data_IF_235402185703
#
_entry.id   IF_235402185703
#
_cell.length_a   1.000
_cell.length_b   1.000
_cell.length_c   1.000
_cell.angle_alpha   90.00
_cell.angle_beta   90.00
_cell.angle_gamma   90.00
#
_symmetry.space_group_name_H-M   'P 1'
#
loop_
_entity.id
_entity.type
_entity.pdbx_description
1 polymer ?
#
# COMPACT_ATOMS: atom_id res chain seq x y z
N UNK A 1 6.93 36.74 -2.57
CA UNK A 1 6.38 34.97 -2.61
C UNK A 1 7.73 34.69 -2.11
N UNK A 2 7.01 33.55 -1.25
CA UNK A 2 8.14 31.97 -0.90
C UNK A 2 8.30 30.97 -2.04
N UNK A 3 9.15 30.55 -2.17
CA UNK A 3 9.81 30.01 -3.02
C UNK A 3 9.03 28.16 -2.30
N UNK A 4 8.16 27.59 -3.56
CA UNK A 4 7.98 26.24 -2.67
C UNK A 4 9.51 25.01 -2.98
N UNK A 5 9.45 24.71 -1.53
CA UNK A 5 10.29 23.52 -1.21
C UNK A 5 9.54 22.56 -0.61
N UNK A 6 9.73 21.57 -1.11
CA UNK A 6 9.17 20.30 -0.73
C UNK A 6 10.67 18.90 -0.28
N UNK A 7 10.15 18.78 1.06
CA UNK A 7 10.78 17.88 1.84
C UNK A 7 10.35 16.13 1.66
N UNK A 8 11.38 15.14 1.48
CA UNK A 8 10.63 13.92 1.76
C UNK A 8 10.83 13.62 3.16
N UNK A 9 10.16 13.01 3.46
CA UNK A 9 10.32 13.19 5.20
C UNK A 9 10.35 11.66 5.83
N UNK A 10 10.78 11.02 4.91
CA UNK A 10 11.15 9.69 5.32
C UNK A 10 12.58 9.06 4.19
N UNK A 11 12.70 8.25 4.78
CA UNK A 11 14.01 6.97 4.16
C UNK A 11 13.51 5.68 4.48
N UNK A 12 14.14 5.01 3.57
CA UNK A 12 14.07 3.38 3.64
C UNK A 12 14.61 2.71 4.96
N UNK A 13 15.69 2.81 5.92
CA UNK A 13 16.16 2.76 6.83
C UNK A 13 15.28 3.39 8.26
N UNK A 14 14.35 4.22 7.90
CA UNK A 14 13.38 4.84 8.90
C UNK A 14 13.46 3.93 10.14
N UNK A 15 13.81 3.92 11.46
CA UNK A 15 13.51 3.28 12.84
C UNK A 15 12.03 2.98 12.95
N UNK A 16 11.79 1.91 13.11
CA UNK A 16 10.59 1.09 13.69
C UNK A 16 10.22 1.77 14.85
N UNK A 17 8.98 1.72 15.76
CA UNK A 17 8.29 1.88 16.96
C UNK A 17 7.68 3.48 16.73
N UNK A 18 7.22 3.27 15.57
CA UNK A 18 5.84 4.60 15.33
C UNK A 18 5.96 5.89 15.71
N UNK A 19 7.46 6.51 15.66
CA UNK A 19 7.86 7.76 15.57
C UNK A 19 8.24 9.12 14.90
N UNK A 20 7.59 8.21 13.54
CA UNK A 20 7.67 9.69 12.72
C UNK A 20 6.91 10.37 12.77
N UNK A 21 5.67 10.36 13.01
CA UNK A 21 4.28 11.04 13.18
C UNK A 21 4.92 12.08 14.51
N UNK A 22 5.40 11.56 15.56
CA UNK A 22 5.37 12.54 16.81
C UNK A 22 6.77 13.68 16.49
N UNK A 23 7.60 13.19 15.85
CA UNK A 23 8.47 13.78 15.15
C UNK A 23 8.61 14.92 14.03
N UNK A 24 7.57 14.78 13.29
CA UNK A 24 7.21 15.65 12.29
C UNK A 24 6.10 16.97 13.10
N UNK A 25 5.66 16.59 14.26
CA UNK A 25 4.55 17.10 14.93
C UNK A 25 5.58 18.26 15.61
N UNK A 26 6.53 17.51 16.31
CA UNK A 26 7.78 18.76 17.19
C UNK A 26 8.65 19.39 16.60
N UNK A 27 8.95 19.04 14.81
CA UNK A 27 9.65 19.82 14.21
C UNK A 27 8.94 20.84 13.08
N UNK A 28 7.63 20.66 13.08
CA UNK A 28 7.14 21.50 12.36
C UNK A 28 7.01 22.88 12.33
N UNK A 29 7.84 23.32 13.36
CA UNK A 29 7.62 25.10 13.76
C UNK A 29 8.85 25.14 12.66
N UNK A 30 10.34 24.45 12.82
CA UNK A 30 11.36 24.81 12.20
C UNK A 30 11.73 24.56 10.83
N UNK A 31 10.54 23.68 10.20
CA UNK A 31 10.64 23.94 8.53
C UNK A 31 10.88 24.81 7.98
N UNK A 32 10.27 25.88 8.47
CA UNK A 32 10.15 27.37 7.89
C UNK A 32 11.08 28.37 8.02
N UNK A 33 11.93 27.86 9.31
CA UNK A 33 12.89 28.58 9.49
C UNK A 33 14.22 28.18 8.23
N UNK A 34 14.21 26.76 7.73
CA UNK A 34 14.96 26.37 6.82
C UNK A 34 14.17 26.37 5.15
N UNK A 35 13.42 27.20 4.94
CA UNK A 35 12.94 27.82 3.70
C UNK A 35 11.97 26.33 3.31
N UNK A 36 11.38 25.30 4.20
CA UNK A 36 10.72 23.74 4.18
C UNK A 36 9.49 24.95 3.92
N UNK A 37 8.43 24.20 3.05
CA UNK A 37 6.91 24.79 3.23
C UNK A 37 6.18 23.75 2.35
N UNK A 38 6.82 22.70 2.22
CA UNK A 38 5.85 21.28 1.20
C UNK A 38 6.90 19.99 1.68
N UNK A 39 5.67 18.86 2.58
CA UNK A 39 6.47 17.37 2.92
C UNK A 39 5.48 16.50 2.72
N UNK A 40 6.83 15.95 2.05
CA UNK A 40 6.01 14.45 1.58
C UNK A 40 5.89 13.46 2.48
N UNK A 41 5.03 12.71 2.97
CA UNK A 41 4.97 11.82 4.05
C UNK A 41 5.12 10.50 2.94
N UNK A 42 5.59 9.31 3.94
CA UNK A 42 5.51 7.95 3.38
C UNK A 42 4.10 7.50 3.20
N UNK A 43 3.95 6.26 2.76
CA UNK A 43 2.56 5.37 2.85
C UNK A 43 1.87 5.35 4.03
N UNK A 44 1.10 5.73 4.73
CA UNK A 44 -0.24 5.64 5.98
C UNK A 44 -0.91 4.60 6.30
N UNK A 45 -0.94 4.06 5.47
CA UNK A 45 -1.86 2.76 5.70
C UNK A 45 -1.42 1.35 5.65
N UNK A 46 -2.17 0.43 6.58
CA UNK A 46 -1.52 -0.55 6.86
C UNK A 46 -1.08 -1.37 5.41
N UNK A 47 0.19 -1.58 5.93
CA UNK A 47 0.95 -2.74 4.59
C UNK A 47 0.50 -4.17 5.00
N UNK A 48 1.41 -5.14 4.15
CA UNK A 48 1.00 -6.59 4.14
C UNK A 48 2.31 -7.26 5.50
N UNK A 49 3.22 -6.04 5.59
CA UNK A 49 4.23 -6.94 7.07
C UNK A 49 3.86 -5.82 7.99
N UNK A 50 2.83 -5.35 8.01
CA UNK A 50 2.26 -4.49 9.55
C UNK A 50 3.09 -3.37 9.84
N UNK A 51 3.33 -3.22 10.94
CA UNK A 51 4.13 -2.23 11.83
C UNK A 51 5.95 -2.33 10.94
N UNK A 52 6.36 -3.45 10.32
CA UNK A 52 7.38 -3.00 9.79
C UNK A 52 7.54 -2.76 8.51
N UNK A 53 6.42 -2.46 7.61
CA UNK A 53 6.31 -1.88 6.16
C UNK A 53 6.87 -0.57 6.25
N UNK A 54 7.54 -0.21 4.92
CA UNK A 54 7.85 1.09 5.02
C UNK A 54 6.76 1.73 3.60
N UNK A 55 5.58 1.12 3.69
CA UNK A 55 4.15 1.52 3.00
C UNK A 55 3.97 0.83 1.36
N UNK A 56 4.74 0.57 0.51
CA UNK A 56 4.64 -0.20 -0.86
C UNK A 56 4.22 -1.25 -0.78
N UNK A 57 4.13 -2.12 0.10
CA UNK A 57 3.62 -3.61 0.34
C UNK A 57 1.80 -3.22 0.70
N UNK A 58 1.18 -2.41 -0.15
CA UNK A 58 0.28 -1.98 0.57
C UNK A 58 -0.80 -2.66 0.84
N UNK A 59 -1.62 -3.60 1.98
CA UNK A 59 -2.39 -4.03 2.14
C UNK A 59 -3.70 -3.57 2.61
N UNK A 60 -4.47 -3.00 3.38
CA UNK A 60 -5.94 -2.06 3.46
C UNK A 60 -5.35 -0.52 3.40
N UNK A 61 -6.29 0.23 2.31
CA UNK A 61 -5.52 1.83 2.17
C UNK A 61 -6.77 3.12 3.23
N UNK A 62 -7.36 1.86 3.91
CA UNK A 62 -8.61 2.41 4.70
C UNK A 62 -7.94 2.45 6.24
N UNK A 63 -6.82 1.95 6.71
CA UNK A 63 -6.46 1.61 8.16
C UNK A 63 -4.80 2.65 8.37
N UNK A 64 -5.34 3.63 8.41
CA UNK A 64 -4.23 4.35 8.57
C UNK A 64 -3.04 4.09 9.88
N UNK A 65 -3.22 2.80 10.26
CA UNK A 65 -2.61 2.55 11.99
C UNK A 65 -3.70 2.62 12.74
N UNK A 66 -5.13 1.93 12.29
CA UNK A 66 -6.02 1.98 13.29
C UNK A 66 -6.96 1.03 13.76
N UNK A 67 -6.31 -0.34 12.87
CA UNK A 67 -6.94 -1.50 13.36
C UNK A 67 -5.88 -2.60 13.61
N UNK A 68 -6.22 -3.40 14.30
CA UNK A 68 -4.96 -4.53 15.08
C UNK A 68 -5.45 -5.47 13.44
N UNK A 69 -4.52 -5.41 12.10
CA UNK A 69 -4.23 -6.25 11.52
C UNK A 69 -2.75 -6.37 10.85
N UNK A 70 -2.19 -6.99 10.62
CA UNK A 70 -1.06 -7.50 10.42
C UNK A 70 -0.48 -7.95 11.09
N UNK A 71 -0.77 -8.32 12.55
CA UNK A 71 0.35 -8.04 13.60
C UNK A 71 0.32 -6.71 14.42
N UNK A 72 -0.57 -5.47 13.87
CA UNK A 72 -0.22 -4.28 14.39
C UNK A 72 -1.28 -3.15 14.47
N UNK A 73 -1.67 -2.55 15.03
CA UNK A 73 -2.52 -1.53 15.62
C UNK A 73 -1.81 -0.33 14.20
N UNK A 74 -0.31 0.28 15.25
CA UNK A 74 0.26 0.93 14.42
C UNK A 74 1.08 0.88 12.67
N UNK A 75 0.83 1.74 11.81
CA UNK A 75 2.08 1.36 10.65
C UNK A 75 3.29 1.74 11.82
N UNK A 76 4.01 1.57 11.00
CA UNK A 76 5.94 2.10 10.96
C UNK A 76 6.14 3.05 11.32
N UNK A 77 5.34 4.05 11.34
CA UNK A 77 5.37 5.80 11.20
C UNK A 77 4.51 5.99 12.31
N UNK A 78 3.41 5.49 12.74
CA UNK A 78 3.00 5.55 13.77
C UNK A 78 1.19 5.46 13.69
N UNK A 79 0.39 5.47 14.74
CA UNK A 79 -0.96 5.47 14.59
C UNK A 79 -2.08 6.58 13.64
N UNK A 80 -3.15 6.49 14.00
CA UNK A 80 -3.48 7.58 12.92
C UNK A 80 -4.08 8.72 13.57
N UNK A 81 -4.07 8.34 14.76
CA UNK A 81 -4.32 10.11 15.81
C UNK A 81 -2.74 10.81 16.11
N UNK A 82 -1.66 9.87 15.68
CA UNK A 82 -0.41 10.83 15.81
C UNK A 82 -0.12 11.29 14.33
N UNK A 83 -0.53 10.65 13.84
CA UNK A 83 -0.49 11.15 12.31
C UNK A 83 -1.31 12.43 12.07
N UNK A 84 -2.68 12.30 12.33
CA UNK A 84 -3.75 13.34 12.14
C UNK A 84 -2.86 15.02 13.32
N UNK A 85 -2.49 14.56 14.26
CA UNK A 85 -1.72 15.13 15.41
C UNK A 85 -0.40 16.26 14.38
N UNK A 86 0.38 15.08 13.23
CA UNK A 86 1.67 16.11 12.65
C UNK A 86 1.08 16.87 11.95
N UNK A 87 -0.06 16.56 10.97
CA UNK A 87 -0.54 17.08 9.84
C UNK A 87 -1.52 18.83 10.59
N UNK A 88 -1.92 18.27 11.58
CA UNK A 88 -2.44 19.61 12.20
C UNK A 88 -1.60 20.65 12.60
N UNK A 89 -0.10 20.42 13.29
CA UNK A 89 1.01 20.57 13.37
C UNK A 89 1.91 21.72 12.23
N UNK A 90 1.90 20.52 10.91
CA UNK A 90 2.35 21.25 9.76
C UNK A 90 1.50 22.14 9.10
N UNK A 91 0.10 22.21 9.00
CA UNK A 91 -0.88 23.05 8.68
C UNK A 91 -0.60 24.53 9.39
N UNK A 92 -0.48 24.20 10.52
CA UNK A 92 -0.69 24.94 12.06
C UNK A 92 0.62 26.24 11.39
N UNK A 93 1.56 25.59 10.98
CA UNK A 93 2.89 26.14 10.19
C UNK A 93 2.61 26.64 8.66
N UNK A 94 1.91 26.59 7.79
CA UNK A 94 1.65 27.37 6.32
C UNK A 94 2.19 25.80 5.12
N UNK A 95 2.53 24.40 5.82
CA UNK A 95 3.59 24.02 5.15
C UNK A 95 2.37 22.31 4.33
N UNK A 96 2.52 22.74 3.40
CA UNK A 96 1.49 21.87 2.26
C UNK A 96 1.98 20.56 3.27
N UNK A 97 1.32 19.43 3.17
CA UNK A 97 0.81 18.17 3.23
C UNK A 97 1.08 17.18 1.77
N UNK A 98 1.67 16.11 1.50
CA UNK A 98 1.62 15.00 0.20
C UNK A 98 1.88 14.02 1.23
N UNK A 99 0.61 12.96 0.89
CA UNK A 99 0.48 11.89 1.47
C UNK A 99 0.36 11.15 0.00
N UNK A 100 1.59 9.94 0.36
CA UNK A 100 1.87 9.00 -0.46
C UNK A 100 0.66 7.95 -1.15
N UNK A 101 0.87 7.63 -2.32
CA UNK A 101 -0.43 7.10 -3.28
C UNK A 101 -0.17 5.49 -3.79
N UNK A 102 -0.39 4.53 -3.25
CA UNK A 102 0.53 3.46 -4.13
C UNK A 102 -1.29 2.42 -4.19
N UNK A 103 -1.45 2.30 -5.31
CA UNK A 103 -2.63 1.74 -6.31
C UNK A 103 -2.14 0.93 -7.19
N UNK A 104 -1.03 0.76 -7.34
CA UNK A 104 -0.58 0.39 -8.55
C UNK A 104 -0.89 -1.57 -7.90
N UNK A 105 -0.73 -2.19 -6.85
CA UNK A 105 -0.67 -3.09 -6.19
C UNK A 105 -1.35 -3.39 -4.90
N UNK A 106 -1.27 -4.65 -4.91
CA UNK A 106 -2.18 -5.22 -3.24
C UNK A 106 -1.08 -6.14 -2.81
N UNK A 107 -1.04 -6.17 -1.58
CA UNK A 107 -0.11 -7.28 -0.80
C UNK A 107 -0.31 -8.08 0.35
N UNK A 108 0.07 -8.95 0.48
CA UNK A 108 -0.59 -9.85 1.83
C UNK A 108 -1.91 -10.34 2.02
N UNK A 109 -2.99 -10.48 1.29
CA UNK A 109 -4.35 -10.86 0.92
C UNK A 109 -4.37 -12.10 1.88
N UNK A 110 -5.76 -12.02 2.39
CA UNK A 110 -6.86 -12.82 3.88
C UNK A 110 -6.49 -13.97 3.33
N UNK A 111 -7.33 -14.16 2.37
CA UNK A 111 -7.67 -15.88 1.83
C UNK A 111 -7.06 -15.89 -0.06
N UNK A 112 -7.29 -17.46 0.11
CA UNK A 112 -6.91 -17.65 -1.25
C UNK A 112 -8.25 -17.98 -2.26
N UNK A 113 -8.56 -17.92 -3.57
CA UNK A 113 -9.03 -17.98 -4.62
C UNK A 113 -8.94 -18.71 -5.57
N UNK A 114 -9.46 -20.23 -5.87
CA UNK A 114 -9.72 -20.92 -7.10
C UNK A 114 -9.62 -19.91 -8.43
N UNK A 115 -8.54 -20.08 -9.33
CA UNK A 115 -8.07 -18.91 -10.57
C UNK A 115 -7.49 -19.47 -11.59
N UNK A 116 -7.77 -18.87 -12.77
CA UNK A 116 -7.35 -19.17 -14.03
C UNK A 116 -6.11 -18.67 -14.08
N UNK A 117 -5.08 -19.06 -14.81
CA UNK A 117 -3.96 -17.97 -15.44
C UNK A 117 -3.60 -18.42 -16.55
N UNK A 118 -2.29 -17.31 -17.34
CA UNK A 118 -1.61 -17.89 -18.13
C UNK A 118 -0.69 -17.30 -18.04
N UNK A 119 0.59 -17.48 -18.25
CA UNK A 119 1.99 -17.23 -18.41
C UNK A 119 2.08 -16.13 -19.16
N UNK A 120 2.94 -15.29 -18.86
CA UNK A 120 3.52 -13.98 -19.92
C UNK A 120 4.92 -14.22 -19.91
N UNK A 121 5.61 -13.42 -20.77
CA UNK A 121 7.15 -13.49 -21.08
C UNK A 121 7.41 -12.42 -20.07
N UNK A 122 8.51 -12.30 -19.15
CA UNK A 122 8.84 -11.08 -18.60
C UNK A 122 9.85 -10.21 -19.49
N UNK A 123 9.79 -10.02 -20.57
CA UNK A 123 10.59 -9.16 -21.55
C UNK A 123 9.34 -8.43 -21.94
N UNK A 124 8.47 -9.25 -22.54
CA UNK A 124 7.13 -8.60 -23.10
C UNK A 124 5.94 -9.48 -22.61
N UNK A 125 5.48 -8.40 -22.06
CA UNK A 125 4.06 -8.75 -21.14
C UNK A 125 2.73 -8.94 -22.46
N UNK A 126 2.57 -8.94 -23.01
CA UNK A 126 2.10 -8.67 -24.56
C UNK A 126 1.90 -9.99 -25.11
N UNK A 127 3.08 -10.76 -24.90
CA UNK A 127 3.16 -12.29 -25.52
C UNK A 127 2.86 -13.07 -24.08
N UNK A 128 1.46 -13.73 -24.36
CA UNK A 128 1.02 -14.67 -23.30
C UNK A 128 0.98 -15.92 -24.03
N UNK A 129 1.26 -16.73 -22.98
CA UNK A 129 1.10 -18.57 -23.31
C UNK A 129 -0.32 -19.15 -23.38
N UNK A 130 -0.36 -19.82 -24.54
CA UNK A 130 -1.49 -20.38 -24.70
C UNK A 130 -2.04 -21.55 -23.27
N UNK A 131 -1.39 -22.04 -22.55
CA UNK A 131 -1.87 -23.15 -21.49
C UNK A 131 -2.47 -22.33 -20.30
N UNK A 132 -3.29 -22.81 -19.86
CA UNK A 132 -4.62 -22.07 -18.96
C UNK A 132 -3.85 -23.17 -17.79
N UNK A 133 -3.53 -22.23 -16.87
CA UNK A 133 -3.17 -22.97 -15.37
C UNK A 133 -4.24 -22.79 -14.42
N UNK A 134 -5.20 -23.63 -13.40
CA UNK A 134 -5.83 -23.37 -12.73
C UNK A 134 -5.39 -23.83 -11.84
N UNK A 135 -5.41 -23.20 -10.51
CA UNK A 135 -4.72 -22.81 -9.16
C UNK A 135 -5.55 -22.13 -8.33
N UNK A 136 -4.76 -21.83 -6.94
CA UNK A 136 -5.20 -21.09 -6.00
C UNK A 136 -4.27 -20.04 -5.60
N UNK A 137 -4.67 -18.98 -5.95
CA UNK A 137 -3.94 -17.34 -5.32
C UNK A 137 -4.35 -16.38 -4.40
N UNK A 138 -3.13 -15.98 -3.64
CA UNK A 138 -4.33 -14.84 -2.36
C UNK A 138 -4.63 -13.63 -3.30
N UNK A 139 -5.75 -13.45 -3.71
CA UNK A 139 -6.72 -12.44 -4.10
C UNK A 139 -7.51 -11.60 -3.67
N UNK A 140 -7.80 -12.75 -2.74
CA UNK A 140 -8.94 -11.72 -1.78
C UNK A 140 -8.75 -11.29 -0.60
N UNK A 141 -9.46 -10.23 -0.38
CA UNK A 141 -8.78 -9.17 0.71
C UNK A 141 -10.32 -8.55 1.44
N UNK A 142 -10.52 -9.31 2.86
CA UNK A 142 -11.65 -8.93 3.60
C UNK A 142 -11.80 -8.18 4.87
N UNK A 143 -10.37 -7.54 5.29
CA UNK A 143 -9.85 -6.66 6.15
C UNK A 143 -10.95 -7.04 7.31
N UNK A 144 -10.66 -8.07 8.16
CA UNK A 144 -11.51 -8.53 8.93
C UNK A 144 -12.01 -7.94 10.31
N UNK A 145 -10.66 -7.17 10.61
CA UNK A 145 -10.65 -6.42 11.85
C UNK A 145 -11.21 -4.97 11.84
N UNK A 146 -10.83 -4.61 10.41
CA UNK A 146 -11.96 -3.32 9.85
C UNK A 146 -13.04 -3.52 9.86
N UNK A 147 -13.52 -4.79 9.34
CA UNK A 147 -15.16 -5.12 9.21
C UNK A 147 -15.61 -3.92 8.72
N UNK A 148 -15.41 -3.85 7.58
CA UNK A 148 -16.66 -2.79 6.78
C UNK A 148 -16.42 -1.56 7.22
N UNK A 149 -15.68 -0.62 8.25
CA UNK A 149 -15.55 0.46 8.81
C UNK A 149 -15.16 1.59 7.55
N UNK A 150 -15.48 2.17 7.52
CA UNK A 150 -15.10 3.47 6.38
C UNK A 150 -15.46 3.30 4.54
N UNK A 151 -15.23 1.40 4.66
CA UNK A 151 -15.43 0.74 3.62
C UNK A 151 -15.66 -0.72 3.59
N UNK A 152 -17.18 -1.38 2.60
CA UNK A 152 -17.47 -2.04 2.45
C UNK A 152 -16.89 -3.17 1.55
N UNK A 153 -15.96 -2.46 0.67
CA UNK A 153 -15.67 -3.32 -0.25
C UNK A 153 -14.50 -4.23 -0.10
N UNK A 154 -15.15 -5.34 -0.37
CA UNK A 154 -13.69 -6.16 -0.58
C UNK A 154 -13.54 -7.21 -2.14
N UNK A 155 -12.37 -7.13 -2.40
CA UNK A 155 -10.88 -7.32 -3.03
C UNK A 155 -11.18 -8.94 -3.45
N UNK A 156 -11.51 -9.33 -4.79
CA UNK A 156 -11.93 -10.95 -5.43
C UNK A 156 -10.63 -10.71 -6.45
N UNK A 157 -10.63 -11.69 -7.32
CA UNK A 157 -9.60 -11.97 -8.37
C UNK A 157 -9.82 -10.69 -9.61
N UNK A 158 -11.41 -10.56 -9.31
CA UNK A 158 -11.62 -9.97 -10.83
C UNK A 158 -11.45 -8.03 -10.56
N UNK A 159 -10.79 -8.15 -9.92
CA UNK A 159 -10.49 -6.63 -9.10
C UNK A 159 -8.62 -6.27 -9.67
N UNK A 160 -8.07 -7.48 -10.27
CA UNK A 160 -6.16 -7.67 -10.43
C UNK A 160 -6.58 -7.97 -12.11
N UNK A 161 -5.30 -7.60 -12.34
CA UNK A 161 -4.49 -7.98 -14.02
C UNK A 161 -3.87 -9.38 -14.09
N UNK A 162 -3.09 -9.68 -12.82
CA UNK A 162 -2.40 -10.43 -12.75
C UNK A 162 -1.69 -10.84 -10.99
N UNK A 163 -0.65 -11.68 -11.18
CA UNK A 163 -0.18 -12.23 -10.04
C UNK A 163 1.56 -12.91 -10.50
N UNK A 164 2.11 -12.36 -9.48
CA UNK A 164 3.45 -13.21 -9.65
C UNK A 164 4.22 -14.11 -9.12
N UNK A 165 3.18 -15.19 -7.96
CA UNK A 165 3.63 -16.52 -7.36
C UNK A 165 2.30 -17.13 -7.08
N UNK A 166 2.22 -18.54 -7.64
CA UNK A 166 1.56 -19.64 -7.26
C UNK A 166 2.19 -20.53 -6.40
N UNK A 167 1.75 -21.30 -5.95
CA UNK A 167 2.47 -21.97 -4.80
C UNK A 167 2.86 -23.75 -5.62
N UNK A 168 2.09 -24.02 -6.67
CA UNK A 168 2.10 -24.59 -7.92
C UNK A 168 3.06 -24.85 -8.49
N UNK A 169 4.12 -23.66 -8.16
CA UNK A 169 5.33 -23.07 -9.44
C UNK A 169 6.50 -23.17 -8.23
N UNK A 170 7.36 -23.75 -8.33
CA UNK A 170 8.44 -23.89 -7.67
C UNK A 170 9.63 -22.51 -8.44
N UNK A 171 9.18 -21.19 -8.94
CA UNK A 171 9.74 -20.27 -9.37
C UNK A 171 8.86 -19.53 -9.54
N UNK A 172 8.76 -18.05 -9.17
CA UNK A 172 8.26 -16.60 -9.67
C UNK A 172 7.54 -16.86 -11.19
N UNK A 173 6.63 -16.74 -11.41
CA UNK A 173 6.01 -16.83 -13.06
C UNK A 173 5.53 -15.20 -12.71
N UNK A 174 5.49 -14.91 -13.90
CA UNK A 174 4.51 -13.27 -14.27
C UNK A 174 3.12 -14.37 -15.01
N UNK A 175 1.96 -14.24 -14.08
CA UNK A 175 0.95 -14.72 -14.47
C UNK A 175 -0.46 -13.77 -14.51
N UNK A 176 -1.11 -13.80 -15.97
CA UNK A 176 -2.56 -13.24 -16.09
C UNK A 176 -4.03 -13.53 -15.82
N UNK A 177 -4.31 -13.12 -14.95
CA UNK A 177 -5.65 -13.65 -14.45
C UNK A 177 -6.68 -14.00 -15.98
N UNK A 178 -7.64 -14.70 -15.36
CA UNK A 178 -8.60 -14.76 -16.40
C UNK A 178 -9.94 -14.61 -15.98
N UNK A 179 -10.11 -13.76 -16.48
CA UNK A 179 -11.93 -13.47 -15.83
C UNK A 179 -12.79 -13.42 -16.95
N UNK A 180 -13.84 -13.67 -16.53
CA UNK A 180 -15.31 -13.77 -17.77
C UNK A 180 -15.53 -12.64 -18.14
N UNK A 181 -15.40 -11.44 -17.33
CA UNK A 181 -15.63 -10.14 -17.88
C UNK A 181 -14.57 -9.59 -17.66
N UNK A 182 -14.70 -8.63 -18.85
CA UNK A 182 -13.84 -7.71 -19.28
C UNK A 182 -13.31 -6.87 -17.74
N UNK A 183 -11.87 -6.78 -17.14
CA UNK A 183 -11.81 -5.93 -16.37
C UNK A 183 -12.19 -4.78 -16.39
N UNK A 184 -12.72 -3.99 -15.86
CA UNK A 184 -13.36 -2.89 -15.45
C UNK A 184 -12.39 -1.92 -15.34
N UNK A 185 -12.44 -0.58 -16.31
CA UNK A 185 -11.06 0.15 -16.44
C UNK A 185 -10.55 0.65 -14.80
N UNK A 186 -8.97 0.45 -14.84
CA UNK A 186 -8.39 0.51 -13.22
C UNK A 186 -7.77 -1.05 -12.77
N UNK A 187 -7.29 -1.61 -13.70
CA UNK A 187 -7.26 -3.24 -13.15
C UNK A 187 -5.71 -2.76 -12.42
N UNK A 188 -5.64 -3.33 -11.49
CA UNK A 188 -4.41 -3.28 -9.94
C UNK A 188 -3.79 -4.70 -10.33
N UNK A 189 -2.23 -4.62 -10.42
CA UNK A 189 -1.37 -6.11 -10.41
C UNK A 189 -1.27 -6.12 -8.51
N UNK A 190 -1.84 -7.43 -8.41
CA UNK A 190 -0.89 -8.12 -7.27
C UNK A 190 0.43 -8.26 -7.23
N UNK A 191 1.17 -8.09 -6.15
CA UNK A 191 2.23 -8.51 -6.11
C UNK A 191 2.42 -9.46 -4.54
N UNK A 192 3.13 -10.19 -5.14
CA UNK A 192 3.47 -11.36 -3.54
C UNK A 192 4.98 -11.11 -3.28
N UNK A 193 5.48 -9.98 -2.59
CA UNK A 193 6.98 -10.56 -2.19
C UNK A 193 6.65 -10.14 -0.63
#
# INVERSE_FOLDING_TARGET
MRNPTLLQCFHWYYPEGGKLWPELAERADGFNDIGINMVWLPPAYKGASGGYSVGYDSYDLFDLGEFDQKGSIPTKYGDKAQLLAAIDALKRNDIAVLLDVVVNHKMGADEKEAIRVQRVNADDRTQIDEEIIECEGWTRYTFPARAGQYSKFIWDFKCFSGIDHIETLMKMAYLKLLTTTPAKAGTIRLMMN
#
